data_IF_697760887123
#
_entry.id   IF_697760887123
#
_cell.length_a   1.000
_cell.length_b   1.000
_cell.length_c   1.000
_cell.angle_alpha   90.00
_cell.angle_beta   90.00
_cell.angle_gamma   90.00
#
_symmetry.space_group_name_H-M   'P 1'
#
loop_
_entity.id
_entity.type
_entity.pdbx_description
1 polymer ?
#
# COMPACT_ATOMS: atom_id res chain seq x y z
N UNK A 1 28.46 33.46 -6.78
CA UNK A 1 28.76 32.69 -5.75
C UNK A 1 27.72 31.41 -5.49
N UNK A 2 28.64 30.18 -5.76
CA UNK A 2 28.07 28.90 -6.07
C UNK A 2 27.48 28.54 -4.11
N UNK A 3 26.17 28.36 -3.54
CA UNK A 3 25.79 28.00 -2.58
C UNK A 3 26.23 26.84 -2.04
N UNK A 4 27.11 26.70 -1.32
CA UNK A 4 27.43 25.20 -0.87
C UNK A 4 26.63 24.91 -0.08
N UNK A 5 25.44 24.44 -0.16
CA UNK A 5 24.55 23.41 0.76
C UNK A 5 25.81 22.16 0.80
N UNK A 6 25.36 22.41 2.81
CA UNK A 6 26.48 21.09 3.20
C UNK A 6 25.22 20.14 3.38
N UNK A 7 25.10 18.78 2.05
CA UNK A 7 24.47 17.87 2.13
C UNK A 7 25.02 16.85 3.43
N UNK A 8 24.06 17.44 4.67
CA UNK A 8 24.35 16.08 6.10
C UNK A 8 22.90 15.08 5.63
N UNK A 9 24.08 14.42 5.18
CA UNK A 9 22.82 13.00 4.72
C UNK A 9 23.75 11.93 5.91
N UNK A 10 22.98 10.80 6.39
CA UNK A 10 23.30 9.75 6.93
C UNK A 10 23.29 8.89 6.38
N UNK A 11 24.05 7.86 5.93
CA UNK A 11 23.55 6.03 4.96
C UNK A 11 24.14 4.79 6.47
N UNK A 12 23.68 4.23 6.62
CA UNK A 12 23.86 2.96 7.33
C UNK A 12 23.67 1.54 6.49
N UNK A 13 24.38 0.88 5.88
CA UNK A 13 23.68 0.30 4.92
C UNK A 13 24.48 -1.11 6.15
N UNK A 14 24.30 -2.55 6.59
CA UNK A 14 24.44 -3.27 7.34
C UNK A 14 24.20 -4.63 6.58
N UNK A 15 25.29 -6.00 6.30
CA UNK A 15 24.23 -6.83 5.58
C UNK A 15 25.34 -7.92 6.40
N UNK A 16 24.19 -9.23 6.52
CA UNK A 16 24.69 -10.61 7.46
C UNK A 16 24.38 -11.50 7.04
N UNK A 17 25.41 -12.52 6.56
CA UNK A 17 24.93 -13.81 6.04
C UNK A 17 25.24 -14.78 7.44
N UNK A 18 23.77 -15.55 7.53
CA UNK A 18 24.06 -16.52 8.05
C UNK A 18 24.68 -18.10 7.80
N UNK A 19 24.71 -18.56 6.81
CA UNK A 19 25.73 -19.53 6.53
C UNK A 19 27.22 -19.08 5.39
N UNK A 20 28.35 -19.89 6.15
CA UNK A 20 29.14 -19.57 4.87
C UNK A 20 29.31 -21.03 3.75
N UNK A 21 29.72 -20.15 2.98
CA UNK A 21 30.05 -20.94 1.67
C UNK A 21 29.08 -21.44 0.96
N UNK A 22 28.25 -20.39 0.15
CA UNK A 22 27.85 -20.09 -1.16
C UNK A 22 27.52 -18.80 -1.21
N UNK A 23 28.41 -17.55 -2.37
CA UNK A 23 28.22 -16.40 -2.34
C UNK A 23 27.20 -15.90 -3.23
N UNK A 24 26.10 -16.11 -2.68
CA UNK A 24 25.05 -14.98 -3.50
C UNK A 24 24.70 -13.32 -2.30
N UNK A 25 25.07 -12.16 -2.91
CA UNK A 25 25.51 -11.34 -2.19
C UNK A 25 23.84 -10.17 -1.67
N UNK A 26 24.25 -10.00 -0.60
CA UNK A 26 22.79 -8.48 -0.36
C UNK A 26 23.70 -7.37 -1.13
N UNK A 27 23.03 -6.78 -2.02
CA UNK A 27 23.20 -5.55 -3.00
C UNK A 27 22.69 -4.41 -2.21
N UNK A 28 23.37 -3.56 -2.27
CA UNK A 28 22.45 -1.98 -1.62
C UNK A 28 23.10 -0.61 -2.45
N UNK A 29 22.45 0.04 -3.09
CA UNK A 29 22.24 1.15 -3.78
C UNK A 29 22.42 1.98 -2.98
N UNK A 30 22.34 3.53 -3.04
CA UNK A 30 22.02 4.62 -2.41
C UNK A 30 22.62 5.42 -2.78
N UNK A 31 21.71 5.82 -3.76
CA UNK A 31 22.03 7.31 -4.51
C UNK A 31 21.66 8.51 -3.99
N UNK A 32 22.39 9.66 -2.90
CA UNK A 32 22.04 10.76 -2.99
C UNK A 32 22.06 12.32 -3.93
N UNK A 33 21.58 12.49 -5.14
CA UNK A 33 22.07 13.63 -5.55
C UNK A 33 21.31 14.57 -5.35
N UNK A 34 21.71 15.94 -4.96
CA UNK A 34 21.44 17.25 -4.59
C UNK A 34 20.77 17.21 -3.32
N UNK A 35 20.06 16.36 -2.63
CA UNK A 35 19.78 15.71 -1.63
C UNK A 35 20.32 16.15 -0.45
N UNK A 36 19.26 16.71 1.15
CA UNK A 36 19.94 17.42 2.34
C UNK A 36 19.59 16.86 3.48
N UNK A 37 19.82 16.65 4.54
CA UNK A 37 19.13 15.88 5.84
C UNK A 37 18.60 14.64 5.79
N UNK A 38 18.86 13.54 4.71
CA UNK A 38 17.95 12.50 4.85
C UNK A 38 18.71 11.33 5.22
N UNK A 39 18.31 10.89 6.18
CA UNK A 39 18.67 9.59 6.64
C UNK A 39 18.22 7.89 6.37
N UNK A 40 19.00 7.41 5.77
CA UNK A 40 18.80 5.63 5.22
C UNK A 40 19.71 5.01 6.21
N UNK A 41 18.79 4.10 6.46
CA UNK A 41 19.59 2.79 7.24
C UNK A 41 18.94 1.37 6.72
N UNK A 42 19.51 0.62 5.91
CA UNK A 42 19.46 -0.67 5.69
C UNK A 42 19.94 -1.64 6.66
N UNK A 43 19.52 -2.40 6.65
CA UNK A 43 19.64 -4.18 7.13
C UNK A 43 19.34 -5.26 6.47
N UNK A 44 19.98 -6.10 5.89
CA UNK A 44 19.94 -7.03 5.14
C UNK A 44 20.27 -8.56 6.09
N UNK A 45 19.77 -9.43 5.91
CA UNK A 45 20.03 -10.88 6.54
C UNK A 45 19.89 -11.75 5.25
N UNK A 46 20.73 -12.87 5.08
CA UNK A 46 20.62 -14.09 4.69
C UNK A 46 20.15 -15.48 5.08
N UNK A 47 19.68 -15.99 5.13
CA UNK A 47 18.73 -17.34 5.92
C UNK A 47 19.50 -18.65 5.20
N UNK A 48 19.58 -19.00 3.83
CA UNK A 48 20.04 -20.18 2.94
C UNK A 48 21.55 -19.66 2.55
N UNK A 49 21.33 -19.97 0.94
CA UNK A 49 22.96 -20.22 0.31
C UNK A 49 22.36 -19.96 -1.26
N UNK A 50 20.91 -19.34 -1.19
CA UNK A 50 20.73 -18.01 -2.79
C UNK A 50 20.60 -17.27 -2.51
N UNK A 51 20.33 -16.13 -1.53
CA UNK A 51 20.02 -14.82 -1.59
C UNK A 51 20.31 -14.25 -1.72
N UNK A 52 20.62 -13.17 -2.71
CA UNK A 52 20.96 -12.34 -3.39
C UNK A 52 19.45 -11.41 -2.76
N UNK A 53 19.68 -10.77 -1.78
CA UNK A 53 18.54 -9.86 -1.71
C UNK A 53 18.99 -7.83 -2.03
N UNK A 54 18.42 -7.38 -2.66
CA UNK A 54 18.44 -6.06 -3.56
C UNK A 54 17.73 -4.99 -2.44
N UNK A 55 18.34 -3.77 -2.78
CA UNK A 55 18.04 -3.02 -2.12
C UNK A 55 18.48 -1.53 -2.81
N UNK A 56 17.67 -0.72 -3.40
CA UNK A 56 17.58 0.35 -4.43
C UNK A 56 17.25 1.32 -3.42
N UNK A 57 18.34 2.51 -3.58
CA UNK A 57 17.59 3.72 -2.38
C UNK A 57 18.19 5.19 -2.96
N UNK A 58 17.31 5.78 -4.10
CA UNK A 58 17.57 7.01 -4.56
C UNK A 58 16.59 8.32 -3.90
N UNK A 59 17.42 9.13 -2.95
CA UNK A 59 16.61 10.68 -3.03
C UNK A 59 17.90 11.58 -3.73
N UNK A 60 16.63 12.10 -5.08
CA UNK A 60 17.43 12.27 -6.12
C UNK A 60 16.73 14.05 -5.93
N UNK A 61 17.06 15.18 -5.13
CA UNK A 61 16.97 16.73 -4.73
C UNK A 61 15.85 16.81 -4.28
N UNK A 62 15.50 16.14 -2.88
CA UNK A 62 14.76 15.98 -1.72
C UNK A 62 15.23 16.59 -0.78
N UNK A 63 14.74 17.58 0.06
CA UNK A 63 15.50 17.77 1.28
C UNK A 63 14.79 17.56 2.80
N UNK A 64 15.21 16.92 3.44
CA UNK A 64 15.05 16.13 4.52
C UNK A 64 13.72 14.91 4.32
N UNK A 65 14.01 13.77 5.37
CA UNK A 65 13.07 12.58 5.25
C UNK A 65 14.22 11.81 5.61
N UNK A 66 13.53 10.21 6.11
CA UNK A 66 14.09 9.32 6.10
C UNK A 66 14.22 7.56 5.76
N UNK A 67 14.32 6.58 5.71
CA UNK A 67 14.39 5.55 4.69
C UNK A 67 14.92 4.61 5.57
N UNK A 68 14.19 3.53 6.35
CA UNK A 68 14.45 2.36 7.05
C UNK A 68 14.32 1.29 6.64
N UNK A 69 15.34 0.23 6.26
CA UNK A 69 15.21 -0.63 5.02
C UNK A 69 15.16 -1.91 6.16
N UNK A 70 14.54 -3.32 5.70
CA UNK A 70 14.76 -4.28 6.53
C UNK A 70 14.27 -6.00 5.57
N UNK A 71 15.74 -6.26 5.47
CA UNK A 71 15.34 -8.04 4.97
C UNK A 71 15.77 -9.17 5.72
N UNK A 72 15.24 -10.03 5.60
CA UNK A 72 15.68 -11.50 6.20
C UNK A 72 15.20 -12.89 5.67
N UNK A 73 16.29 -13.47 4.82
CA UNK A 73 15.68 -14.22 3.59
C UNK A 73 16.66 -14.20 2.91
N UNK A 74 15.94 -15.13 1.61
CA UNK A 74 16.91 -15.14 0.22
C UNK A 74 16.37 -14.89 -0.87
N UNK A 75 16.33 -13.60 -1.61
CA UNK A 75 16.06 -12.85 -2.69
C UNK A 75 15.12 -12.40 -2.93
N UNK A 76 14.66 -11.22 -2.09
CA UNK A 76 13.51 -10.48 -1.70
C UNK A 76 14.21 -8.70 -2.49
N UNK A 77 13.80 -8.18 -3.02
CA UNK A 77 14.20 -6.46 -3.33
C UNK A 77 13.40 -5.26 -2.81
N UNK A 78 14.10 -4.63 -2.52
CA UNK A 78 13.50 -3.33 -2.27
C UNK A 78 13.57 -1.93 -2.74
N UNK A 79 12.70 -1.61 -3.27
CA UNK A 79 13.26 0.04 -4.70
C UNK A 79 12.34 0.87 -3.63
N UNK A 80 13.43 2.23 -3.51
CA UNK A 80 13.16 3.05 -2.74
C UNK A 80 13.35 4.95 -3.51
N UNK A 81 12.45 5.10 -4.28
CA UNK A 81 12.71 6.23 -4.76
C UNK A 81 12.18 7.60 -4.68
N UNK A 82 12.89 9.15 -4.23
CA UNK A 82 12.26 9.82 -4.02
C UNK A 82 12.83 11.47 -4.54
N UNK A 83 12.23 12.02 -5.62
CA UNK A 83 12.67 12.61 -6.34
C UNK A 83 11.90 14.28 -6.20
N UNK A 84 12.73 15.07 -7.57
CA UNK A 84 11.91 16.07 -7.52
C UNK A 84 11.53 17.23 -6.67
N UNK A 85 12.02 17.48 -5.65
CA UNK A 85 11.73 18.10 -4.31
C UNK A 85 11.02 17.62 -3.61
N UNK A 86 10.39 16.42 -3.52
CA UNK A 86 9.63 15.95 -2.42
C UNK A 86 10.15 15.75 -1.18
N UNK A 87 10.07 16.95 -0.20
CA UNK A 87 10.41 16.85 1.51
C UNK A 87 10.22 16.18 2.25
N UNK A 88 11.21 15.92 2.65
CA UNK A 88 10.86 15.47 4.48
C UNK A 88 9.93 14.08 4.46
N UNK A 89 9.75 13.24 3.06
CA UNK A 89 9.24 11.74 3.33
C UNK A 89 9.82 10.68 4.09
N UNK A 90 9.20 10.26 5.01
CA UNK A 90 9.61 9.01 5.89
C UNK A 90 9.10 7.83 5.35
N UNK A 91 9.66 7.03 5.25
CA UNK A 91 9.74 5.50 4.95
C UNK A 91 10.29 4.06 5.95
N UNK A 92 9.24 3.08 5.60
CA UNK A 92 9.64 1.99 6.41
C UNK A 92 9.39 0.72 5.13
N UNK A 93 10.74 -0.18 4.92
CA UNK A 93 10.07 -1.20 4.37
C UNK A 93 10.96 -2.62 4.79
N UNK A 94 10.04 -3.36 4.91
CA UNK A 94 10.37 -4.80 5.98
C UNK A 94 10.00 -5.75 5.01
N UNK A 95 10.56 -6.89 4.76
CA UNK A 95 10.58 -8.46 4.08
C UNK A 95 11.78 -9.30 4.94
N UNK A 96 10.72 -10.41 5.59
CA UNK A 96 11.21 -11.43 5.98
C UNK A 96 10.62 -13.10 5.11
N UNK A 97 11.40 -13.72 4.87
CA UNK A 97 11.43 -14.89 3.79
C UNK A 97 11.63 -14.67 2.75
N UNK A 98 11.06 -15.51 1.52
CA UNK A 98 12.07 -15.45 0.55
C UNK A 98 11.35 -15.16 -0.96
N UNK A 99 11.74 -14.34 -1.72
CA UNK A 99 11.08 -13.81 -3.15
C UNK A 99 10.05 -12.59 -3.05
N UNK A 100 10.29 -12.03 -1.37
CA UNK A 100 9.54 -10.63 -1.59
C UNK A 100 9.82 -9.47 -2.14
N UNK A 101 8.84 -9.18 -2.95
CA UNK A 101 9.49 -7.59 -4.21
C UNK A 101 8.58 -6.54 -3.24
N UNK A 102 9.56 -5.20 -3.01
CA UNK A 102 8.67 -4.14 -2.59
C UNK A 102 9.07 -2.29 -3.01
N UNK A 103 8.15 -2.00 -3.98
CA UNK A 103 8.60 -0.76 -4.70
C UNK A 103 8.02 0.41 -3.91
N UNK A 104 8.81 1.71 -3.66
CA UNK A 104 8.28 3.21 -3.28
C UNK A 104 8.85 4.01 -4.38
N UNK A 105 7.68 4.55 -4.47
CA UNK A 105 8.06 6.15 -5.13
C UNK A 105 7.72 7.55 -4.52
N UNK A 106 7.81 8.24 -4.42
CA UNK A 106 7.61 9.38 -3.79
C UNK A 106 7.98 10.85 -4.58
N UNK A 107 7.42 11.17 -5.95
CA UNK A 107 7.91 11.92 -6.71
C UNK A 107 7.58 13.49 -6.95
N UNK A 108 7.38 14.61 -7.58
CA UNK A 108 7.14 15.95 -8.38
C UNK A 108 6.47 16.69 -6.64
N UNK A 109 6.98 16.39 -5.80
CA UNK A 109 7.17 17.33 -4.55
C UNK A 109 6.13 17.21 -3.97
N UNK A 110 5.41 16.04 -3.39
CA UNK A 110 4.82 15.29 -2.14
C UNK A 110 6.07 15.04 -1.59
N UNK A 111 5.18 16.59 0.00
CA UNK A 111 6.03 16.64 0.62
C UNK A 111 5.53 16.13 2.23
N UNK A 112 6.12 15.44 2.85
CA UNK A 112 6.42 14.85 4.19
C UNK A 112 5.12 13.87 4.25
N UNK A 113 4.74 13.05 3.72
CA UNK A 113 4.45 11.80 3.53
C UNK A 113 5.29 11.15 4.25
N UNK A 114 4.47 9.53 4.74
CA UNK A 114 4.83 8.52 5.86
C UNK A 114 4.08 7.25 5.22
N UNK A 115 5.41 6.57 4.65
CA UNK A 115 5.01 5.32 3.86
C UNK A 115 5.74 3.92 4.63
N UNK A 116 4.76 3.10 4.62
CA UNK A 116 5.11 1.85 5.21
C UNK A 116 5.02 0.73 4.87
N UNK A 117 5.99 -0.31 4.16
CA UNK A 117 5.46 -2.23 3.67
C UNK A 117 6.07 -2.75 4.47
N UNK A 118 5.24 -4.11 4.41
CA UNK A 118 5.83 -5.38 5.64
C UNK A 118 5.31 -6.37 4.86
N UNK A 119 6.53 -7.13 4.80
CA UNK A 119 5.79 -8.65 4.02
C UNK A 119 6.45 -9.81 4.61
N UNK A 120 5.91 -10.69 4.99
CA UNK A 120 6.51 -11.75 5.86
C UNK A 120 5.78 -13.36 5.58
N UNK A 121 6.85 -14.13 4.67
CA UNK A 121 6.30 -15.08 3.78
C UNK A 121 7.23 -15.35 2.74
N UNK A 122 6.69 -15.63 1.73
CA UNK A 122 7.14 -16.00 0.80
C UNK A 122 6.45 -15.41 -0.67
N UNK A 123 7.24 -15.36 -1.27
CA UNK A 123 6.49 -14.54 -3.08
C UNK A 123 5.71 -13.53 -2.60
N UNK A 124 5.41 -12.25 -1.60
CA UNK A 124 4.57 -11.56 -1.60
C UNK A 124 4.90 -10.03 -2.41
N UNK A 125 4.31 -9.47 -2.85
CA UNK A 125 4.88 -8.31 -3.84
C UNK A 125 3.83 -6.78 -3.06
N UNK A 126 4.67 -5.88 -3.48
CA UNK A 126 4.13 -4.71 -2.56
C UNK A 126 4.82 -3.49 -3.39
N UNK A 127 3.60 -2.44 -3.76
CA UNK A 127 3.69 -1.21 -4.72
C UNK A 127 3.24 0.29 -3.64
N UNK A 128 3.98 1.21 -3.76
CA UNK A 128 3.38 2.87 -3.05
C UNK A 128 4.21 3.61 -4.03
N UNK A 129 3.45 3.97 -4.39
CA UNK A 129 3.14 5.78 -5.33
C UNK A 129 2.67 6.52 -4.64
N UNK A 130 3.19 7.44 -4.85
CA UNK A 130 3.07 9.08 -3.96
C UNK A 130 3.64 10.18 -4.72
N UNK A 131 2.63 10.94 -5.84
CA UNK A 131 3.04 11.54 -6.44
C UNK A 131 2.53 12.92 -6.91
N UNK A 132 2.65 13.87 -7.62
CA UNK A 132 2.51 15.40 -8.48
C UNK A 132 1.91 16.23 -7.13
N UNK A 133 2.67 16.41 -5.73
CA UNK A 133 2.48 17.20 -4.80
C UNK A 133 1.41 16.83 -4.08
N UNK A 134 0.93 15.36 -3.55
CA UNK A 134 0.40 14.70 -2.63
C UNK A 134 1.40 14.92 -1.60
N UNK A 135 0.91 15.96 -0.75
CA UNK A 135 1.34 16.32 0.78
C UNK A 135 0.88 15.71 2.10
N UNK A 136 1.95 15.56 2.75
CA UNK A 136 1.34 15.10 4.07
C UNK A 136 0.74 13.41 4.33
N UNK A 137 0.30 12.48 3.45
CA UNK A 137 -0.18 11.26 3.30
C UNK A 137 0.46 10.45 4.06
N UNK A 138 -0.54 9.34 4.69
CA UNK A 138 0.38 8.06 5.49
C UNK A 138 -0.30 6.84 4.45
N UNK A 139 0.57 5.96 3.66
CA UNK A 139 0.37 4.96 3.20
C UNK A 139 1.01 3.54 3.93
N UNK A 140 0.51 2.50 4.12
CA UNK A 140 0.95 1.46 4.60
C UNK A 140 0.63 -0.12 4.08
N UNK A 141 1.34 -0.94 3.45
CA UNK A 141 1.14 -2.70 3.03
C UNK A 141 1.39 -3.18 4.24
N UNK A 142 0.53 -4.11 4.48
CA UNK A 142 1.36 -5.60 5.72
C UNK A 142 0.58 -6.73 5.09
N UNK A 143 1.78 -7.08 4.92
CA UNK A 143 1.49 -8.44 4.05
C UNK A 143 1.87 -9.93 5.00
N UNK A 144 1.52 -10.95 4.75
CA UNK A 144 1.68 -11.78 6.02
C UNK A 144 0.67 -13.23 5.75
N UNK A 145 1.82 -14.28 4.82
CA UNK A 145 1.49 -15.40 4.48
C UNK A 145 2.40 -15.61 2.98
N UNK A 146 1.96 -16.72 2.06
CA UNK A 146 2.38 -16.67 0.92
C UNK A 146 1.39 -15.98 -0.48
N UNK A 147 2.66 -15.82 -1.39
CA UNK A 147 1.66 -15.01 -2.89
C UNK A 147 0.43 -13.91 -2.11
N UNK A 148 1.14 -12.78 -1.86
CA UNK A 148 0.08 -11.89 -1.80
C UNK A 148 0.40 -10.32 -2.42
N UNK A 149 -0.55 -9.89 -2.98
CA UNK A 149 -0.08 -9.03 -4.03
C UNK A 149 -0.73 -7.59 -3.59
N UNK A 150 0.05 -6.44 -3.47
CA UNK A 150 -0.57 -5.30 -2.70
C UNK A 150 0.19 -3.99 -3.35
N UNK A 151 -0.88 -2.69 -3.97
CA UNK A 151 -0.73 -1.91 -4.52
C UNK A 151 -1.35 -0.30 -3.76
N UNK A 152 -0.47 0.27 -3.34
CA UNK A 152 -1.48 1.82 -3.11
C UNK A 152 -0.61 3.17 -3.80
N UNK A 153 -1.42 3.84 -4.81
CA UNK A 153 -1.04 5.08 -5.37
C UNK A 153 -2.26 6.15 -4.70
N UNK A 154 -0.99 7.73 -4.95
CA UNK A 154 -1.50 8.74 -4.28
C UNK A 154 -1.27 10.13 -5.29
N UNK A 155 -1.96 10.51 -6.09
CA UNK A 155 -1.47 11.55 -6.86
C UNK A 155 -2.29 12.93 -6.79
N UNK A 156 -1.93 14.50 -6.63
CA UNK A 156 -2.37 15.44 -6.13
C UNK A 156 -3.39 15.23 -4.95
N UNK A 157 -2.72 14.31 -4.16
CA UNK A 157 -3.58 14.06 -3.19
C UNK A 157 -3.03 14.47 -2.10
N UNK A 158 -3.84 15.60 -1.09
CA UNK A 158 -3.39 15.77 0.47
C UNK A 158 -4.36 15.25 1.54
N UNK A 159 -3.00 15.05 2.37
CA UNK A 159 -3.50 14.70 3.60
C UNK A 159 -4.09 13.44 4.27
N UNK A 160 -4.48 12.09 2.68
CA UNK A 160 -4.65 11.34 3.35
C UNK A 160 -4.26 10.10 3.91
N UNK A 161 -4.85 8.55 4.01
CA UNK A 161 -4.44 7.47 4.53
C UNK A 161 -4.81 6.36 3.94
N UNK A 162 -3.50 5.77 3.25
CA UNK A 162 -4.03 4.09 2.76
C UNK A 162 -3.37 3.47 3.96
N UNK A 163 -4.22 2.09 3.54
CA UNK A 163 -3.79 0.79 4.33
C UNK A 163 -3.76 -0.79 3.95
N UNK A 164 -2.96 -1.05 3.49
CA UNK A 164 -3.25 -2.84 3.20
C UNK A 164 -2.81 -3.68 4.41
N UNK A 165 -3.95 -4.85 4.80
CA UNK A 165 -3.71 -5.66 5.69
C UNK A 165 -4.22 -7.23 4.61
N UNK A 166 -3.18 -8.12 4.63
CA UNK A 166 -3.08 -9.54 3.96
C UNK A 166 -2.70 -10.21 4.77
N UNK A 167 -3.91 -11.41 5.13
CA UNK A 167 -2.82 -12.53 6.36
C UNK A 167 -3.82 -13.59 6.08
N UNK A 168 -2.86 -14.50 5.56
CA UNK A 168 -2.99 -16.48 4.65
C UNK A 168 -2.26 -15.93 3.39
N UNK A 169 -2.91 -17.05 2.39
CA UNK A 169 -2.55 -17.19 0.85
C UNK A 169 -2.87 -16.61 -0.07
N UNK A 170 -2.18 -15.90 -1.16
CA UNK A 170 -2.88 -16.18 -2.64
C UNK A 170 -4.03 -14.42 -2.06
N UNK A 171 -3.79 -13.55 -1.42
CA UNK A 171 -4.50 -12.08 -1.06
C UNK A 171 -4.28 -11.19 -1.64
N UNK A 172 -4.97 -10.48 -2.65
CA UNK A 172 -4.89 -10.00 -3.71
C UNK A 172 -5.06 -8.49 -3.24
N UNK A 173 -4.84 -7.13 -3.73
CA UNK A 173 -4.89 -5.51 -2.56
C UNK A 173 -4.77 -4.28 -3.72
N UNK A 174 -5.41 -3.79 -3.90
CA UNK A 174 -5.38 -2.35 -4.84
C UNK A 174 -6.29 -1.08 -3.99
N UNK A 175 -4.68 -0.24 -3.67
CA UNK A 175 -5.76 1.32 -3.19
C UNK A 175 -5.12 2.78 -4.17
N UNK A 176 -6.48 3.21 -4.46
CA UNK A 176 -5.90 4.33 -5.60
C UNK A 176 -6.97 5.43 -5.22
N UNK A 177 -6.28 6.52 -4.98
CA UNK A 177 -6.42 7.88 -4.33
C UNK A 177 -6.17 8.81 -5.74
N UNK A 178 -6.84 10.08 -6.31
CA UNK A 178 -6.83 11.19 -7.22
C UNK A 178 -7.58 12.35 -6.72
N UNK A 179 -6.76 13.51 -6.64
CA UNK A 179 -7.24 15.05 -6.30
C UNK A 179 -7.85 14.99 -5.22
N UNK A 180 -7.38 14.36 -4.26
CA UNK A 180 -8.06 13.71 -3.02
C UNK A 180 -7.53 14.77 -1.88
N UNK A 181 -8.36 14.88 -1.21
CA UNK A 181 -8.24 15.49 0.27
C UNK A 181 -9.14 15.38 1.78
N UNK A 182 -8.49 14.21 2.42
CA UNK A 182 -8.57 13.99 3.59
C UNK A 182 -9.23 12.62 4.00
N UNK A 183 -9.00 11.63 2.69
CA UNK A 183 -9.78 10.31 2.45
C UNK A 183 -9.14 9.61 3.61
N UNK A 184 -9.42 8.81 4.25
CA UNK A 184 -9.28 7.10 5.38
C UNK A 184 -9.32 6.16 3.46
N UNK A 185 -8.68 5.18 3.95
CA UNK A 185 -8.77 3.72 3.27
C UNK A 185 -8.30 2.72 4.12
N UNK A 186 -8.78 1.49 4.25
CA UNK A 186 -8.61 0.26 4.74
C UNK A 186 -8.33 -1.22 4.49
N UNK A 187 -7.78 -1.81 3.10
CA UNK A 187 -7.75 -3.34 3.02
C UNK A 187 -7.57 -3.94 4.27
N UNK A 188 -8.28 -5.15 4.03
CA UNK A 188 -7.87 -6.10 5.22
C UNK A 188 -8.71 -7.65 4.33
N UNK A 189 -7.46 -8.34 4.57
CA UNK A 189 -8.00 -10.02 3.89
C UNK A 189 -7.69 -10.88 4.66
N UNK A 190 -8.06 -11.71 4.43
CA UNK A 190 -7.85 -13.10 5.23
C UNK A 190 -8.34 -14.01 5.55
N UNK A 191 -7.16 -15.30 5.07
CA UNK A 191 -7.70 -16.47 4.73
C UNK A 191 -6.91 -16.78 3.53
N UNK A 192 -8.16 -17.33 2.20
CA UNK A 192 -6.91 -18.08 0.99
C UNK A 192 -7.74 -17.58 -0.25
N UNK A 193 -7.07 -16.88 -0.97
CA UNK A 193 -7.74 -16.36 -2.33
C UNK A 193 -9.13 -15.32 -1.75
N UNK A 194 -8.25 -13.62 -2.18
CA UNK A 194 -9.57 -12.72 -1.69
C UNK A 194 -8.89 -10.97 -2.71
N UNK A 195 -9.30 -10.39 -2.73
CA UNK A 195 -9.50 -8.52 -3.35
C UNK A 195 -9.53 -7.63 -2.71
N UNK A 196 -9.98 -6.48 -3.26
CA UNK A 196 -8.62 -5.41 -3.80
C UNK A 196 -9.65 -3.91 -2.23
N UNK A 197 -9.02 -2.41 -2.56
CA UNK A 197 -9.55 -1.73 -1.59
C UNK A 197 -8.61 -0.12 -2.01
N UNK A 198 -9.51 0.49 -3.07
CA UNK A 198 -9.02 1.75 -3.16
C UNK A 198 -9.50 3.15 -2.74
N UNK A 199 -8.99 3.81 -2.43
CA UNK A 199 -9.82 5.70 -1.78
C UNK A 199 -9.82 6.58 -2.06
N UNK A 200 -10.53 7.64 -2.28
CA UNK A 200 -10.66 9.25 -2.53
C UNK A 200 -11.40 9.78 -1.07
N UNK A 201 -11.63 11.07 -1.35
CA UNK A 201 -12.72 12.10 -1.05
C UNK A 201 -12.37 13.42 -1.23
N UNK A 202 -12.95 14.13 -1.61
CA UNK A 202 -13.15 15.89 -1.62
C UNK A 202 -12.44 16.14 -3.03
N UNK A 203 -11.55 15.04 -3.85
CA UNK A 203 -11.53 14.23 -4.70
C UNK A 203 -13.72 14.70 -5.09
N UNK A 204 -13.96 13.99 -6.04
CA UNK A 204 -15.64 13.75 -6.06
C UNK A 204 -16.41 12.63 -5.92
N UNK A 205 -15.41 11.62 -5.36
CA UNK A 205 -15.38 10.40 -4.85
C UNK A 205 -14.61 10.01 -3.58
N UNK A 206 -15.06 8.49 -2.95
CA UNK A 206 -13.54 7.89 -2.27
C UNK A 206 -13.98 6.17 -2.20
N UNK A 207 -13.07 5.72 -3.06
CA UNK A 207 -13.33 4.36 -3.77
C UNK A 207 -12.89 3.13 -2.99
N UNK A 208 -13.38 2.91 -1.80
CA UNK A 208 -12.82 1.40 -0.67
C UNK A 208 -12.73 0.04 -1.30
N UNK A 209 -12.26 -1.07 -1.12
CA UNK A 209 -13.17 -2.26 -0.63
C UNK A 209 -12.41 -3.21 0.13
N UNK A 210 -12.02 -4.45 -0.22
CA UNK A 210 -11.42 -4.65 0.86
C UNK A 210 -11.61 -6.22 0.20
N UNK A 211 -11.40 -7.73 0.64
CA UNK A 211 -11.88 -9.03 0.39
C UNK A 211 -11.26 -9.62 1.46
N UNK A 212 -12.12 -10.84 1.84
CA UNK A 212 -11.90 -11.68 3.19
C UNK A 212 -12.83 -12.81 3.10
N UNK A 213 -11.70 -14.03 3.36
CA UNK A 213 -12.32 -15.48 3.16
C UNK A 213 -11.72 -16.88 3.43
N UNK A 214 -12.27 -17.20 4.33
CA UNK A 214 -11.83 -18.64 4.91
C UNK A 214 -11.28 -19.90 4.18
N UNK A 215 -10.51 -20.25 3.41
CA UNK A 215 -10.81 -21.64 2.55
C UNK A 215 -11.31 -23.39 2.78
N UNK A 216 -12.76 -23.83 2.21
CA UNK A 216 -12.73 -25.43 2.03
C UNK A 216 -13.59 -25.77 3.08
N UNK A 217 -14.32 -24.69 3.82
CA UNK A 217 -15.64 -24.99 4.22
C UNK A 217 -16.59 -23.83 4.14
N UNK A 218 -17.64 -23.42 3.68
CA UNK A 218 -18.39 -22.63 3.80
C UNK A 218 -17.53 -21.07 4.76
N UNK A 219 -17.45 -20.34 4.00
CA UNK A 219 -16.82 -18.98 4.54
C UNK A 219 -15.95 -18.03 3.72
N UNK A 220 -16.86 -17.78 3.43
CA UNK A 220 -17.43 -16.23 1.98
C UNK A 220 -15.91 -15.31 1.97
N UNK A 221 -15.94 -14.91 0.63
CA UNK A 221 -14.83 -14.06 0.11
C UNK A 221 -14.73 -12.68 -0.44
N UNK A 222 -14.81 -11.01 0.56
CA UNK A 222 -15.18 -10.17 0.87
C UNK A 222 -14.89 -9.00 -0.22
N UNK A 223 -15.50 -7.34 -0.10
CA UNK A 223 -15.15 -6.00 -0.35
C UNK A 223 -15.37 -5.37 0.62
N UNK A 224 -15.29 -3.75 0.20
CA UNK A 224 -15.69 -2.93 1.03
C UNK A 224 -16.09 -0.97 0.08
N UNK A 225 -15.97 -1.00 -0.97
CA UNK A 225 -15.87 0.52 -1.74
C UNK A 225 -16.70 1.68 -0.83
N UNK A 226 -16.17 3.12 -0.68
CA UNK A 226 -17.11 4.14 -0.10
C UNK A 226 -17.05 5.47 -0.29
N UNK A 227 -17.38 5.49 -1.38
CA UNK A 227 -17.41 6.93 -2.60
C UNK A 227 -17.88 8.35 -0.93
N UNK A 228 -17.38 9.28 -0.52
CA UNK A 228 -17.84 10.76 0.50
C UNK A 228 -17.87 11.91 -0.26
N UNK A 229 -18.58 13.08 -0.01
CA UNK A 229 -18.41 14.44 -0.03
C UNK A 229 -17.97 15.09 -1.16
N UNK A 230 -18.71 14.84 -2.18
CA UNK A 230 -18.29 14.78 -3.57
C UNK A 230 -19.33 14.75 -5.06
N UNK A 231 -19.55 13.66 -5.73
CA UNK A 231 -20.62 13.62 -7.03
C UNK A 231 -20.17 13.01 -7.83
N UNK A 232 -20.53 11.38 -7.26
CA UNK A 232 -20.32 10.37 -8.19
C UNK A 232 -20.51 9.06 -7.23
N UNK A 233 -20.03 9.36 -6.10
CA UNK A 233 -19.84 8.34 -4.56
C UNK A 233 -20.35 7.27 -4.54
N UNK A 234 -19.50 6.08 -4.52
CA UNK A 234 -20.22 4.71 -4.80
C UNK A 234 -19.23 3.42 -3.88
N UNK A 235 -20.10 2.91 -3.34
CA UNK A 235 -19.93 1.68 -2.04
C UNK A 235 -19.90 0.32 -2.75
N UNK A 236 -18.87 -0.83 -2.10
CA UNK A 236 -18.90 -2.15 -2.72
C UNK A 236 -18.29 -3.04 -1.32
N UNK A 237 -18.51 -3.65 -0.91
CA UNK A 237 -18.48 -5.00 -0.48
C UNK A 237 -19.02 -6.39 -1.20
N UNK A 238 -18.40 -7.14 -1.30
CA UNK A 238 -18.46 -8.46 -2.31
C UNK A 238 -18.31 -10.04 -2.00
N UNK A 239 -18.89 -10.75 -0.76
CA UNK A 239 -18.54 -12.12 -0.29
C UNK A 239 -19.16 -13.34 -1.26
N UNK A 240 -18.02 -13.96 -1.83
CA UNK A 240 -17.59 -15.16 -2.68
C UNK A 240 -17.81 -16.85 -2.19
N UNK A 241 -17.86 -17.32 -1.45
CA UNK A 241 -17.89 -18.81 -1.31
C UNK A 241 -19.20 -19.59 -0.23
N UNK A 242 -19.51 -18.74 1.18
CA UNK A 242 -20.50 -19.45 2.11
C UNK A 242 -20.80 -17.89 3.26
N UNK A 243 -21.30 -17.83 3.62
CA UNK A 243 -22.09 -17.08 5.08
C UNK A 243 -21.18 -14.93 4.78
N UNK A 244 -21.75 -14.74 3.66
CA UNK A 244 -21.61 -13.97 2.85
C UNK A 244 -21.54 -12.31 4.15
N UNK A 245 -21.16 -11.50 3.57
CA UNK A 245 -20.63 -9.73 3.74
C UNK A 245 -20.48 -9.08 2.49
N UNK A 246 -21.00 -8.21 2.69
CA UNK A 246 -21.28 -7.36 1.25
C UNK A 246 -22.21 -5.91 1.31
N UNK A 247 -21.75 -4.74 2.32
CA UNK A 247 -22.19 -3.23 2.27
C UNK A 247 -21.99 -2.26 1.48
N UNK A 248 -22.84 -1.59 1.68
CA UNK A 248 -22.55 -0.14 0.63
C UNK A 248 -23.47 0.98 1.90
N UNK A 249 -22.60 1.96 1.65
CA UNK A 249 -22.75 3.54 1.90
C UNK A 249 -22.74 4.23 0.90
N UNK A 250 -23.05 6.08 0.96
CA UNK A 250 -22.66 7.11 -0.15
C UNK A 250 -22.76 8.52 0.86
N UNK A 251 -22.26 8.93 0.27
CA UNK A 251 -22.48 11.25 1.31
C UNK A 251 -22.39 12.10 0.49
N UNK A 252 -23.37 12.97 0.58
CA UNK A 252 -23.34 14.38 0.38
C UNK A 252 -23.08 14.77 -1.09
N UNK A 253 -23.84 14.42 -1.63
CA UNK A 253 -23.52 14.13 -3.06
C UNK A 253 -24.47 14.29 -4.26
N UNK A 254 -24.73 13.36 -5.32
CA UNK A 254 -25.79 13.41 -6.67
C UNK A 254 -24.70 12.48 -7.25
N UNK A 255 -25.36 11.28 -8.08
CA UNK A 255 -24.99 10.33 -9.28
C UNK A 255 -24.54 9.11 -8.47
N UNK A 256 -24.54 9.20 -7.37
CA UNK A 256 -23.55 7.92 -6.29
C UNK A 256 -24.08 5.98 -6.51
N UNK A 257 -23.45 5.81 -6.99
CA UNK A 257 -23.85 3.65 -7.26
C UNK A 257 -23.33 3.15 -5.95
N UNK A 258 -24.19 2.08 -6.11
CA UNK A 258 -24.84 1.40 -4.66
C UNK A 258 -25.05 -0.13 -5.13
N UNK A 259 -23.82 -0.81 -4.54
CA UNK A 259 -23.70 -2.57 -5.49
C UNK A 259 -22.85 -3.38 -4.57
N UNK A 260 -23.75 -4.36 -3.82
CA UNK A 260 -23.06 -5.78 -3.52
C UNK A 260 -23.61 -7.17 -3.90
N UNK A 261 -22.69 -8.12 -3.45
CA UNK A 261 -22.71 -9.62 -4.04
C UNK A 261 -22.26 -10.51 -3.14
N UNK A 262 -22.95 -11.68 -2.83
CA UNK A 262 -22.84 -12.86 -2.05
C UNK A 262 -22.80 -13.95 -2.40
N UNK A 263 -22.65 -14.71 -2.00
CA UNK A 263 -23.14 -16.80 -1.99
C UNK A 263 -23.28 -17.77 -0.67
N UNK A 264 -24.28 -18.05 -0.60
CA UNK A 264 -24.20 -19.29 0.56
C UNK A 264 -24.92 -18.38 2.04
N UNK A 265 -26.28 -18.18 1.99
CA UNK A 265 -26.80 -17.82 3.72
C UNK A 265 -26.94 -16.12 3.56
N UNK A 266 -27.01 -15.34 3.23
CA UNK A 266 -26.09 -14.39 2.89
C UNK A 266 -27.26 -12.99 2.96
N UNK A 267 -25.94 -11.65 2.76
CA UNK A 267 -26.53 -10.43 3.26
C UNK A 267 -26.04 -9.00 2.87
N UNK A 268 -26.58 -9.15 1.34
CA UNK A 268 -25.46 -8.13 0.63
C UNK A 268 -26.98 -6.32 1.06
N UNK A 269 -26.10 -5.59 1.78
CA UNK A 269 -26.94 -4.27 2.40
C UNK A 269 -26.07 -3.06 1.35
N UNK A 270 -27.08 -2.02 1.22
CA UNK A 270 -26.71 -1.42 0.45
C UNK A 270 -27.23 0.44 0.51
N UNK A 271 -26.67 1.58 0.71
CA UNK A 271 -27.55 2.80 1.23
C UNK A 271 -27.42 4.03 0.47
N UNK A 272 -28.01 4.91 0.29
CA UNK A 272 -27.57 6.43 -0.14
C UNK A 272 -28.23 7.43 0.23
N UNK A 273 -27.10 8.23 0.72
CA UNK A 273 -27.57 9.55 1.80
C UNK A 273 -27.17 10.78 1.13
N UNK A 274 -27.95 11.75 1.25
CA UNK A 274 -28.16 13.51 0.67
C UNK A 274 -27.19 13.46 -0.98
N UNK A 275 -27.36 12.94 -1.63
CA UNK A 275 -27.20 12.50 -3.03
C UNK A 275 -28.05 12.81 -3.44
N UNK A 276 -28.12 13.39 -4.83
CA UNK A 276 -29.35 13.58 -6.03
C UNK A 276 -28.89 12.26 -6.96
N UNK A 277 -30.06 11.53 -7.09
CA UNK A 277 -30.37 10.76 -8.03
C UNK A 277 -29.44 9.16 -8.25
N UNK A 278 -29.41 8.26 -6.85
CA UNK A 278 -28.05 7.55 -6.50
C UNK A 278 -29.02 6.62 -6.06
N UNK A 279 -28.28 5.26 -6.30
CA UNK A 279 -29.00 3.91 -6.77
C UNK A 279 -29.12 2.18 -5.73
N UNK A 280 -29.67 2.14 -4.49
CA UNK A 280 -29.30 0.82 -4.08
C UNK A 280 -29.69 -0.53 -4.81
N UNK A 281 -28.19 -1.56 -4.97
CA UNK A 281 -28.86 -3.05 -4.83
C UNK A 281 -28.25 -3.99 -3.75
N UNK A 282 -29.35 -4.54 -2.78
CA UNK A 282 -29.07 -5.24 -2.09
C UNK A 282 -29.40 -6.90 -2.33
N UNK A 283 -28.66 -7.95 -1.77
CA UNK A 283 -28.62 -9.41 -2.85
C UNK A 283 -28.49 -10.29 -1.65
N UNK A 284 -29.07 -10.69 -1.22
CA UNK A 284 -29.21 -12.22 -0.58
C UNK A 284 -29.37 -13.39 -1.53
N UNK A 285 -28.50 -14.38 -1.00
CA UNK A 285 -29.06 -15.90 -0.67
C UNK A 285 -29.24 -16.98 -0.06
#
# INVERSE_FOLDING_TARGET
MKKLTLATAIVVALSFNAQAANVWDNDADVELDRANNVHVTVQQVTSGVAGDNEVDVFYKGADGGSSYIYQDGDRNDIRVEVTARSDRNTISALQTGDDNEANIDVDYKSDGNNVWSNQVGNNNESDIEIVDSSDLNSTSISQTGDTNEAYIDMAWSDRNTASITQVGDSNDADIDMEDSYRNQISITQTGVNNEANVETDWAFGSSVAITQGNGANDADNQADVDLYDSWGDTVYISQTQSDSIAEVSLFSTGGNTVTTIQNHNDLANVQVTRSNGSTVYINQD
#
